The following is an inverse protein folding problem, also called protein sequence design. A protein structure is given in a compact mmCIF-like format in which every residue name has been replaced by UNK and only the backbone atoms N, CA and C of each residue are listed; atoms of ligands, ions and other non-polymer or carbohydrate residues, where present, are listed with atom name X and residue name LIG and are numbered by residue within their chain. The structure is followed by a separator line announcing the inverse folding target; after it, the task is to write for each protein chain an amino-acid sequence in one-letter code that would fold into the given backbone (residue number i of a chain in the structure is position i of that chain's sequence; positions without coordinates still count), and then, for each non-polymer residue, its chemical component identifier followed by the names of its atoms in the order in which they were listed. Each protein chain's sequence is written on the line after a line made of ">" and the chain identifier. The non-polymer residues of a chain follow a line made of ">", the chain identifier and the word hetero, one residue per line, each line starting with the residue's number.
data_IF_482663737670
#
_entry.id   IF_482663737670
#
_cell.length_a   1.000
_cell.length_b   1.000
_cell.length_c   1.000
_cell.angle_alpha   90.00
_cell.angle_beta   90.00
_cell.angle_gamma   90.00
#
_symmetry.space_group_name_H-M   'P 1'
#
loop_
_entity.id
_entity.type
_entity.pdbx_description
1 polymer ?
#
# COMPACT_ATOMS: atom_id res chain seq x y z
N UNK A 1 -8.09 26.03 -6.63
CA UNK A 1 -9.16 25.89 -6.61
C UNK A 1 -9.97 25.21 -7.56
N UNK A 2 -10.13 24.03 -7.51
CA UNK A 2 -10.90 23.02 -8.30
C UNK A 2 -12.69 23.71 -8.83
N UNK A 3 -13.12 22.93 -9.91
CA UNK A 3 -14.39 23.63 -10.06
C UNK A 3 -15.23 23.60 -8.72
N UNK A 4 -15.29 23.51 -7.68
CA UNK A 4 -16.40 23.51 -6.80
C UNK A 4 -15.53 24.12 -5.28
N UNK A 5 -14.48 25.00 -5.95
CA UNK A 5 -14.11 25.70 -4.92
C UNK A 5 -12.93 25.34 -3.71
N UNK A 6 -12.63 23.95 -3.86
CA UNK A 6 -12.27 23.53 -2.94
C UNK A 6 -10.72 23.59 -3.49
N UNK A 7 -9.39 23.27 -2.52
CA UNK A 7 -8.44 23.36 -2.94
C UNK A 7 -8.30 22.17 -3.43
N UNK A 8 -6.99 22.30 -4.67
CA UNK A 8 -6.62 20.97 -5.16
C UNK A 8 -5.78 19.85 -4.32
N UNK A 9 -5.27 19.01 -4.43
CA UNK A 9 -4.63 18.22 -3.41
C UNK A 9 -3.41 18.96 -3.00
N UNK A 10 -2.73 18.76 -4.33
CA UNK A 10 -1.32 19.82 -4.22
C UNK A 10 -1.07 20.86 -3.78
N UNK A 11 -2.16 22.08 -3.65
CA UNK A 11 -2.57 22.89 -2.79
C UNK A 11 -2.57 22.72 -1.49
N UNK A 12 -3.16 21.84 -1.24
CA UNK A 12 -3.36 21.19 -0.05
C UNK A 12 -2.25 20.56 0.64
N UNK A 13 -1.32 20.06 -0.13
CA UNK A 13 0.06 19.71 0.47
C UNK A 13 0.90 20.51 0.18
N UNK A 14 1.00 21.60 -0.56
CA UNK A 14 1.83 23.02 -0.19
C UNK A 14 1.33 23.44 0.84
N UNK A 15 -0.07 23.90 1.31
CA UNK A 15 -0.33 24.36 2.74
C UNK A 15 -0.44 23.63 3.97
N UNK A 16 0.17 22.19 4.05
CA UNK A 16 0.42 21.53 5.05
C UNK A 16 2.21 22.14 5.19
N UNK A 17 2.78 21.97 4.12
CA UNK A 17 4.17 22.25 4.11
C UNK A 17 4.85 23.41 4.88
N UNK A 18 3.94 24.63 4.58
CA UNK A 18 3.52 25.67 5.37
C UNK A 18 3.09 25.62 6.81
N UNK A 19 2.69 24.49 7.28
CA UNK A 19 1.92 24.42 8.50
C UNK A 19 0.35 24.67 8.66
N UNK A 20 -0.49 24.84 7.75
CA UNK A 20 -1.97 24.58 7.72
C UNK A 20 -2.20 23.58 8.42
N UNK A 21 -3.14 23.65 9.73
CA UNK A 21 -3.46 22.24 10.20
C UNK A 21 -4.84 21.79 9.59
N UNK A 22 -6.09 23.03 8.97
CA UNK A 22 -6.64 23.00 8.48
C UNK A 22 -6.71 21.69 6.78
N UNK A 23 -5.72 22.55 6.02
CA UNK A 23 -5.31 21.37 4.67
C UNK A 23 -5.01 19.78 5.42
N UNK A 24 -4.50 19.62 6.51
CA UNK A 24 -3.93 18.07 6.79
C UNK A 24 -5.09 17.85 6.72
N UNK A 25 -6.53 18.59 7.35
CA UNK A 25 -7.51 17.95 8.09
C UNK A 25 -7.99 17.32 7.14
N UNK A 26 -8.93 18.42 6.06
CA UNK A 26 -9.36 18.03 4.74
C UNK A 26 -8.11 17.11 3.38
N UNK A 27 -7.28 17.04 3.71
CA UNK A 27 -6.32 15.89 3.38
C UNK A 27 -6.66 14.32 3.58
N UNK A 28 -7.20 14.39 5.03
CA UNK A 28 -7.47 13.28 5.58
C UNK A 28 -8.85 13.25 5.18
N UNK A 29 -9.45 13.92 5.19
CA UNK A 29 -10.92 13.49 5.19
C UNK A 29 -10.93 13.06 3.34
N UNK A 30 -10.60 13.60 2.60
CA UNK A 30 -10.18 12.85 1.08
C UNK A 30 -9.49 11.68 0.97
N UNK A 31 -9.14 11.39 1.58
CA UNK A 31 -7.45 10.13 1.32
C UNK A 31 -7.55 8.75 2.64
N UNK A 32 -8.14 8.79 3.65
CA UNK A 32 -8.37 8.43 4.99
C UNK A 32 -8.48 7.00 4.65
N UNK A 33 -9.78 6.84 3.82
CA UNK A 33 -10.33 5.83 3.25
C UNK A 33 -9.57 4.85 2.22
N UNK A 34 -8.96 5.90 1.57
CA UNK A 34 -8.44 5.24 0.55
C UNK A 34 -6.58 4.14 1.14
N UNK A 35 -6.38 5.06 1.99
CA UNK A 35 -4.88 4.47 3.03
C UNK A 35 -5.37 3.30 3.62
N UNK A 36 -6.59 3.42 4.19
CA UNK A 36 -7.26 2.97 4.68
C UNK A 36 -7.57 1.40 4.34
N UNK A 37 -8.37 1.68 3.22
CA UNK A 37 -8.03 0.22 2.42
C UNK A 37 -6.95 -0.33 2.13
N UNK A 38 -6.06 0.58 1.51
CA UNK A 38 -4.93 0.06 1.12
C UNK A 38 -4.14 -0.76 2.50
N UNK A 39 -3.66 -0.11 3.26
CA UNK A 39 -3.27 -1.02 4.82
C UNK A 39 -4.08 -2.14 5.37
N UNK A 40 -5.17 -2.07 5.49
CA UNK A 40 -5.85 -3.18 5.54
C UNK A 40 -6.36 -4.56 4.74
N UNK A 41 -5.40 -4.32 3.00
CA UNK A 41 -5.98 -4.89 2.32
C UNK A 41 -4.14 -5.76 2.38
N UNK A 42 -2.90 -4.49 3.05
CA UNK A 42 -1.56 -5.36 3.13
C UNK A 42 -1.63 -6.43 4.71
N UNK A 43 -2.11 -5.93 5.43
CA UNK A 43 -2.23 -6.29 6.83
C UNK A 43 -3.27 -7.03 7.34
N UNK A 44 -4.38 -7.30 6.92
CA UNK A 44 -5.83 -7.88 6.97
C UNK A 44 -5.79 -7.85 8.68
N UNK A 45 -5.13 -6.66 9.10
CA UNK A 45 -5.70 -6.36 10.86
C UNK A 45 -6.12 -5.02 11.23
N UNK A 46 -7.48 -4.68 11.82
CA UNK A 46 -8.21 -3.26 12.03
C UNK A 46 -6.80 -2.64 12.24
N UNK A 47 -6.06 -2.89 13.68
CA UNK A 47 -5.64 -2.21 14.78
C UNK A 47 -4.12 -1.59 14.02
N UNK A 48 -3.47 -2.19 13.12
CA UNK A 48 -2.82 -2.52 12.32
C UNK A 48 -2.93 -1.43 10.89
N UNK A 49 -4.02 -1.10 10.73
CA UNK A 49 -4.35 -0.71 9.14
C UNK A 49 -4.51 0.88 10.02
N UNK A 50 -5.12 1.10 11.04
CA UNK A 50 -5.23 2.64 12.09
C UNK A 50 -4.30 2.85 11.92
N UNK A 51 -2.86 2.17 12.71
CA UNK A 51 -1.60 2.26 13.10
C UNK A 51 -1.22 3.01 11.45
N UNK A 52 -1.48 2.27 10.42
CA UNK A 52 -0.69 2.99 9.55
C UNK A 52 -1.05 4.28 8.92
N UNK A 53 -2.69 4.07 9.29
CA UNK A 53 -3.19 5.60 9.08
C UNK A 53 -2.87 6.62 9.32
N UNK A 54 -2.55 6.63 10.63
CA UNK A 54 -1.99 7.58 11.50
C UNK A 54 -1.02 7.77 11.39
N UNK A 55 0.20 6.95 10.88
CA UNK A 55 1.60 6.98 10.73
C UNK A 55 2.16 7.85 9.40
N UNK A 56 0.85 7.29 8.44
CA UNK A 56 0.81 8.00 7.07
C UNK A 56 0.87 9.54 7.14
N UNK A 57 -0.55 9.99 7.82
CA UNK A 57 -0.75 11.44 7.97
C UNK A 57 0.61 11.91 8.95
N UNK A 58 0.72 11.84 9.97
CA UNK A 58 2.12 12.07 10.62
C UNK A 58 3.39 12.45 9.81
N UNK A 59 3.53 11.30 8.80
CA UNK A 59 4.54 11.58 7.75
C UNK A 59 4.15 12.86 7.11
N UNK A 60 2.81 12.62 6.36
CA UNK A 60 2.83 13.62 5.16
C UNK A 60 2.75 15.41 5.92
N UNK A 61 2.37 15.38 7.50
CA UNK A 61 2.58 16.68 7.87
C UNK A 61 4.42 17.18 8.25
N UNK A 62 5.34 15.99 8.51
CA UNK A 62 6.17 16.19 8.97
C UNK A 62 7.12 16.39 6.97
N UNK A 63 6.88 15.44 6.08
CA UNK A 63 7.48 15.96 4.70
C UNK A 63 6.25 16.07 3.92
N UNK A 64 5.20 17.18 3.46
CA UNK A 64 4.67 17.20 2.42
C UNK A 64 5.84 18.04 1.61
N UNK A 65 6.35 19.07 1.97
CA UNK A 65 7.46 19.32 1.20
C UNK A 65 8.94 18.84 -0.05
N UNK A 66 8.60 17.21 0.32
CA UNK A 66 8.82 16.17 -0.23
C UNK A 66 8.25 16.25 -1.61
N UNK A 67 7.14 16.29 -1.50
CA UNK A 67 5.95 16.19 -2.38
C UNK A 67 6.52 17.18 -4.00
N UNK A 68 6.55 16.41 -4.90
CA UNK A 68 6.92 16.81 -6.38
C UNK A 68 5.76 16.35 -7.33
N UNK A 69 4.92 17.65 -7.81
CA UNK A 69 3.70 16.82 -8.56
C UNK A 69 4.09 16.71 -9.78
N UNK A 70 5.27 16.86 -10.27
CA UNK A 70 6.01 16.68 -11.29
C UNK A 70 6.29 14.84 -11.50
N UNK A 71 6.25 14.30 -10.40
CA UNK A 71 6.41 12.88 -10.48
C UNK A 71 5.12 12.28 -10.18
N UNK A 72 4.20 12.21 -9.98
CA UNK A 72 2.72 11.86 -9.80
C UNK A 72 2.04 12.67 -9.05
N UNK A 73 0.59 12.01 -8.80
CA UNK A 73 -0.41 12.82 -8.03
C UNK A 73 -0.10 12.19 -6.83
N UNK A 74 -0.51 12.59 -5.84
CA UNK A 74 -0.75 12.78 -4.36
C UNK A 74 -1.36 11.51 -3.80
N UNK A 75 -2.70 10.89 -4.62
CA UNK A 75 -3.07 9.30 -4.48
C UNK A 75 -1.47 8.41 -4.12
N UNK A 76 -1.08 8.67 -5.79
CA UNK A 76 0.25 7.86 -5.72
C UNK A 76 1.13 8.05 -4.53
N UNK A 77 1.38 9.08 -3.95
CA UNK A 77 2.37 9.35 -3.39
C UNK A 77 2.27 9.02 -1.93
N UNK A 78 0.91 9.11 -1.54
CA UNK A 78 0.39 8.46 0.16
C UNK A 78 0.54 6.91 -0.04
N UNK A 79 -0.11 6.52 -1.41
CA UNK A 79 0.77 4.88 -1.04
C UNK A 79 1.54 4.56 -0.83
N UNK A 80 2.53 5.20 -1.62
CA UNK A 80 4.04 5.14 -1.70
C UNK A 80 4.32 4.99 -0.07
N UNK A 81 4.02 5.85 0.98
CA UNK A 81 3.87 6.54 2.46
C UNK A 81 3.23 5.43 2.88
N UNK A 82 2.06 4.71 2.52
CA UNK A 82 1.19 4.12 3.81
C UNK A 82 1.94 2.15 3.29
N UNK A 83 2.48 2.24 1.85
CA UNK A 83 3.18 0.90 2.07
C UNK A 83 4.90 0.78 2.61
N UNK A 84 5.05 2.13 2.81
CA UNK A 84 6.83 2.19 3.28
C UNK A 84 5.90 1.88 5.30
N UNK A 85 4.95 1.92 5.30
CA UNK A 85 4.89 2.40 7.26
C UNK A 85 4.03 0.61 7.45
N UNK A 86 3.31 -0.13 6.21
CA UNK A 86 3.23 -1.10 6.12
C UNK A 86 4.44 -1.96 6.23
N UNK A 87 5.10 -2.07 5.58
CA UNK A 87 6.58 -2.80 5.84
C UNK A 87 7.06 -2.70 6.91
N UNK A 88 7.81 -1.22 7.40
CA UNK A 88 8.13 -1.01 8.76
C UNK A 88 7.45 -1.47 9.82
N UNK A 89 6.02 -1.34 10.00
CA UNK A 89 4.96 -2.48 10.66
C UNK A 89 5.27 -3.95 11.04
N UNK A 90 5.08 -4.40 9.72
CA UNK A 90 6.13 -6.14 9.64
C UNK A 90 7.45 -6.35 10.24
N UNK A 91 8.15 -5.37 9.88
CA UNK A 91 9.57 -5.47 10.54
C UNK A 91 9.56 -5.35 11.62
N UNK A 92 8.84 -4.35 12.01
CA UNK A 92 8.57 -4.61 13.82
C UNK A 92 8.32 -5.68 14.39
N UNK A 93 6.79 -6.20 14.05
CA UNK A 93 6.30 -7.59 14.44
C UNK A 93 7.45 -8.65 14.71
N UNK A 94 8.13 -8.67 13.03
CA UNK A 94 9.02 -10.04 12.81
C UNK A 94 10.10 -10.24 14.07
N UNK A 95 10.69 -8.19 13.96
CA UNK A 95 11.55 -8.27 15.07
C UNK A 95 11.06 -8.95 16.81
N UNK A 96 9.90 -8.36 17.14
CA UNK A 96 9.09 -9.03 18.17
C UNK A 96 8.88 -10.51 18.25
N UNK A 97 8.44 -10.99 17.04
CA UNK A 97 8.25 -12.84 16.98
C UNK A 97 9.86 -13.34 17.10
N UNK A 98 10.74 -13.14 16.50
CA UNK A 98 11.96 -13.79 16.50
C UNK A 98 13.17 -13.65 18.21
N UNK A 99 12.08 -12.72 18.40
CA UNK A 99 12.42 -12.11 20.11
C UNK A 99 12.19 -13.12 21.14
N UNK A 100 10.59 -13.65 20.29
CA UNK A 100 10.23 -14.45 21.53
C UNK A 100 9.78 -15.77 21.53
N UNK A 101 10.97 -16.35 20.06
CA UNK A 101 11.50 -17.24 19.48
C UNK A 101 10.37 -18.16 18.56
N UNK A 102 9.65 -17.31 18.50
CA UNK A 102 8.31 -17.67 17.23
C UNK A 102 8.62 -17.33 16.12
N UNK A 103 9.25 -18.63 15.37
CA UNK A 103 9.70 -18.94 14.00
C UNK A 103 8.19 -18.84 13.21
N UNK A 104 7.44 -18.01 13.07
CA UNK A 104 6.39 -18.28 12.53
C UNK A 104 6.21 -17.10 10.95
N UNK A 105 6.70 -17.81 10.12
CA UNK A 105 6.43 -17.64 9.12
C UNK A 105 4.76 -16.80 8.60
N UNK A 106 4.78 -15.77 8.59
CA UNK A 106 3.20 -15.34 8.35
C UNK A 106 2.62 -15.90 6.91
N UNK A 107 2.03 -17.03 7.33
CA UNK A 107 0.70 -17.73 6.72
C UNK A 107 -0.05 -16.81 5.98
N UNK A 108 -0.24 -16.69 4.47
CA UNK A 108 -1.26 -16.01 3.66
C UNK A 108 -2.65 -16.19 4.72
N UNK A 109 -2.91 -14.44 5.25
CA UNK A 109 -3.14 -15.09 6.31
C UNK A 109 -5.31 -15.00 6.14
N UNK A 110 -5.31 -16.87 6.34
CA UNK A 110 -6.74 -16.26 6.12
C UNK A 110 -8.12 -15.84 6.22
N UNK A 111 -8.09 -14.86 6.06
CA UNK A 111 -9.22 -13.74 6.83
C UNK A 111 -10.89 -14.20 6.50
N UNK A 112 -11.41 -15.14 7.17
CA UNK A 112 -12.72 -14.71 7.35
C UNK A 112 -13.10 -13.56 7.24
N UNK A 113 -14.51 -13.36 7.01
CA UNK A 113 -15.17 -11.93 6.74
C UNK A 113 -15.50 -11.42 8.15
N UNK A 114 -15.01 -9.77 8.25
CA UNK A 114 -15.65 -9.13 8.96
C UNK A 114 -17.46 -8.40 8.38
N UNK A 115 -18.42 -8.54 9.25
CA UNK A 115 -19.40 -8.47 8.91
C UNK A 115 -19.93 -6.45 8.27
N UNK A 116 -19.61 -6.43 7.14
CA UNK A 116 -20.54 -5.04 6.16
C UNK A 116 -20.26 -4.91 5.25
N UNK A 117 -19.58 -5.75 3.98
CA UNK A 117 -19.37 -5.59 2.61
C UNK A 117 -19.04 -6.75 2.43
N UNK A 118 -19.59 -7.82 2.20
CA UNK A 118 -19.73 -9.50 2.65
C UNK A 118 -19.28 -9.72 0.68
N UNK A 119 -20.05 -8.99 -0.25
CA UNK A 119 -20.38 -9.73 -1.12
C UNK A 119 -18.92 -8.63 -2.42
N UNK A 120 -18.89 -7.92 -2.60
CA UNK A 120 -18.07 -7.10 -3.18
C UNK A 120 -16.55 -7.08 -3.30
N UNK A 121 -16.05 -7.43 -1.65
CA UNK A 121 -15.12 -7.62 -0.91
C UNK A 121 -14.11 -9.21 -1.35
N UNK A 122 -15.43 -10.05 -1.28
CA UNK A 122 -14.84 -11.48 -1.53
C UNK A 122 -14.73 -11.93 -2.69
N UNK A 123 -15.52 -10.82 -3.60
CA UNK A 123 -14.88 -10.79 -5.31
C UNK A 123 -13.56 -10.13 -5.58
N UNK A 124 -13.27 -9.24 -5.26
CA UNK A 124 -11.89 -8.53 -5.15
C UNK A 124 -10.81 -9.18 -4.47
N UNK A 125 -11.01 -10.06 -3.31
CA UNK A 125 -10.05 -11.06 -2.43
C UNK A 125 -9.69 -11.94 -3.70
N UNK A 126 -10.74 -13.10 -3.98
CA UNK A 126 -10.53 -13.99 -4.67
C UNK A 126 -9.87 -13.77 -6.18
N UNK A 127 -10.33 -12.76 -6.99
CA UNK A 127 -9.63 -12.18 -7.94
C UNK A 127 -7.88 -11.83 -7.93
N UNK A 128 -7.61 -11.15 -6.67
CA UNK A 128 -6.41 -11.13 -6.54
C UNK A 128 -5.62 -12.47 -6.34
N UNK A 129 -6.14 -13.35 -5.56
CA UNK A 129 -5.76 -14.68 -4.87
C UNK A 129 -5.30 -15.53 -6.68
N UNK A 130 -6.37 -15.11 -7.59
CA UNK A 130 -6.20 -16.00 -8.85
C UNK A 130 -5.37 -14.97 -9.65
N UNK A 131 -5.17 -14.15 -9.47
CA UNK A 131 -3.86 -13.23 -10.96
C UNK A 131 -2.90 -13.48 -9.66
N UNK A 132 -2.45 -13.83 -8.63
CA UNK A 132 -1.37 -14.16 -7.80
C UNK A 132 -1.12 -15.50 -8.29
N UNK A 133 -2.22 -16.54 -8.35
CA UNK A 133 -1.87 -17.99 -8.44
C UNK A 133 -1.45 -18.09 -10.18
N UNK A 134 -1.72 -17.16 -11.23
CA UNK A 134 -1.60 -17.09 -12.45
C UNK A 134 0.30 -16.57 -12.76
N UNK A 135 0.70 -15.78 -11.82
CA UNK A 135 2.14 -15.51 -11.68
C UNK A 135 3.23 -16.76 -11.97
N UNK A 136 4.68 -16.69 -12.68
CA UNK A 136 4.98 -17.38 -12.35
C UNK A 136 5.69 -17.58 -10.86
N UNK A 137 6.54 -18.55 -10.45
CA UNK A 137 6.78 -18.79 -8.93
C UNK A 137 7.71 -17.60 -8.77
N UNK A 138 8.56 -17.55 -9.36
CA UNK A 138 9.89 -16.56 -8.88
C UNK A 138 9.25 -14.81 -8.84
N UNK A 139 8.12 -14.85 -9.65
CA UNK A 139 7.48 -13.41 -9.94
C UNK A 139 6.61 -13.39 -8.39
N UNK A 140 5.80 -14.28 -8.18
CA UNK A 140 4.87 -14.46 -6.81
C UNK A 140 5.42 -14.48 -5.58
N UNK A 141 6.51 -15.22 -6.21
CA UNK A 141 7.57 -14.58 -4.70
C UNK A 141 8.00 -13.64 -4.46
N UNK A 142 8.37 -12.96 -5.38
CA UNK A 142 8.55 -11.44 -4.67
C UNK A 142 7.46 -10.81 -4.64
N UNK A 143 6.54 -10.91 -5.16
CA UNK A 143 5.52 -10.01 -4.74
C UNK A 143 4.99 -10.57 -3.47
N UNK A 144 5.08 -11.61 -3.06
CA UNK A 144 4.41 -12.31 -1.98
C UNK A 144 5.85 -11.83 -0.43
N UNK A 145 6.84 -11.71 -0.66
CA UNK A 145 7.91 -11.14 0.15
C UNK A 145 7.61 -9.84 0.51
N UNK A 146 7.94 -8.91 -0.90
CA UNK A 146 8.00 -7.51 -0.52
C UNK A 146 6.82 -6.94 0.11
N UNK A 147 5.17 -7.71 -0.20
CA UNK A 147 3.91 -6.83 0.13
C UNK A 147 3.51 -8.27 1.02
N UNK A 148 3.73 -9.01 1.33
CA UNK A 148 3.00 -9.89 2.43
C UNK A 148 4.25 -10.00 3.83
N UNK A 149 5.43 -10.31 3.64
CA UNK A 149 6.36 -10.56 4.20
C UNK A 149 7.31 -9.11 4.96
N UNK A 150 7.15 -7.81 4.21
CA UNK A 150 7.72 -6.97 4.66
C UNK A 150 9.16 -6.56 4.25
N UNK A 151 10.08 -7.32 3.34
CA UNK A 151 11.23 -7.90 3.11
C UNK A 151 10.89 -6.70 1.78
N UNK A 152 12.48 -6.17 1.96
CA UNK A 152 13.13 -5.07 1.10
C UNK A 152 13.58 -5.75 -0.34
N UNK A 153 14.04 -4.90 -1.34
CA UNK A 153 14.28 -5.88 -2.33
C UNK A 153 15.74 -6.22 -2.29
N UNK A 154 16.75 -5.31 -1.11
CA UNK A 154 18.01 -5.95 -1.24
C UNK A 154 17.65 -7.17 -0.34
N UNK A 155 16.75 -7.31 1.17
CA UNK A 155 17.06 -8.48 1.66
C UNK A 155 16.44 -9.63 1.03
N UNK A 156 15.97 -9.40 0.16
CA UNK A 156 15.23 -10.32 -1.05
C UNK A 156 16.33 -11.03 -1.95
N UNK A 157 17.07 -10.20 -2.52
CA UNK A 157 18.36 -10.33 -2.99
C UNK A 157 19.12 -11.15 -2.49
N UNK A 158 19.29 -10.57 -1.52
CA UNK A 158 20.42 -11.60 -0.35
C UNK A 158 19.88 -12.90 -0.08
N UNK A 159 19.18 -13.16 0.64
CA UNK A 159 18.04 -14.04 1.19
C UNK A 159 18.32 -15.71 -0.17
N UNK A 160 17.79 -15.05 -1.10
CA UNK A 160 17.73 -15.82 -2.63
C UNK A 160 19.25 -15.98 -3.55
N UNK A 161 20.09 -15.14 -3.16
CA UNK A 161 21.43 -15.20 -3.92
C UNK A 161 21.16 -14.61 -5.34
N UNK A 162 19.72 -13.88 -5.45
CA UNK A 162 19.98 -12.99 -6.71
C UNK A 162 20.18 -11.25 -6.70
N UNK A 163 20.48 -11.25 -7.74
CA UNK A 163 20.95 -9.64 -8.04
C UNK A 163 19.88 -8.82 -7.77
N UNK A 164 19.83 -7.75 -7.22
CA UNK A 164 18.79 -6.83 -6.84
C UNK A 164 18.52 -6.57 -8.63
N UNK A 165 18.88 -6.26 -9.24
CA UNK A 165 18.72 -6.20 -10.93
C UNK A 165 17.24 -7.25 -11.20
N UNK A 166 17.62 -8.67 -10.88
CA UNK A 166 16.51 -9.65 -10.84
C UNK A 166 15.35 -9.40 -10.01
N UNK A 167 15.62 -9.17 -8.80
CA UNK A 167 14.61 -8.76 -8.31
C UNK A 167 13.59 -7.61 -8.41
N UNK A 168 14.47 -6.60 -8.81
CA UNK A 168 13.83 -5.38 -9.47
C UNK A 168 12.19 -5.47 -10.88
N UNK A 169 13.11 -6.67 -11.63
CA UNK A 169 12.49 -7.11 -13.00
C UNK A 169 11.61 -7.51 -12.65
N UNK A 170 11.80 -9.22 -11.57
CA UNK A 170 10.70 -9.87 -11.22
C UNK A 170 9.15 -9.21 -10.69
N UNK A 171 9.67 -8.03 -9.90
CA UNK A 171 8.66 -7.23 -8.80
C UNK A 171 7.79 -6.21 -10.12
N UNK A 172 8.39 -5.93 -11.11
CA UNK A 172 7.96 -5.28 -12.23
C UNK A 172 7.22 -5.67 -13.31
N UNK A 173 7.78 -7.08 -13.76
CA UNK A 173 6.75 -8.09 -14.51
C UNK A 173 5.77 -8.38 -13.64
N UNK A 174 5.80 -8.63 -12.50
CA UNK A 174 4.61 -9.03 -11.33
C UNK A 174 3.77 -8.52 -11.43
N UNK A 175 3.72 -6.98 -10.96
CA UNK A 175 3.14 -5.89 -10.93
C UNK A 175 2.13 -5.71 -12.71
N UNK A 176 2.82 -6.20 -13.61
CA UNK A 176 2.24 -5.78 -14.76
C UNK A 176 1.48 -6.88 -15.19
N UNK A 177 1.44 -8.05 -15.02
CA UNK A 177 0.81 -8.98 -15.01
C UNK A 177 -0.37 -8.96 -14.05
N UNK A 178 0.01 -8.61 -13.03
CA UNK A 178 -1.60 -8.69 -11.86
C UNK A 178 -2.07 -7.26 -12.17
N UNK A 179 -2.05 -6.18 -12.81
CA UNK A 179 -2.53 -5.54 -13.45
C UNK A 179 -3.44 -5.83 -14.70
N UNK A 180 -2.64 -6.33 -15.81
CA UNK A 180 -3.33 -7.07 -16.45
C UNK A 180 -4.44 -7.76 -16.19
N UNK A 181 -4.26 -8.55 -15.40
CA UNK A 181 -5.45 -9.47 -14.74
C UNK A 181 -6.52 -9.17 -13.83
N UNK A 182 -5.82 -7.36 -13.17
CA UNK A 182 -6.86 -7.12 -12.21
C UNK A 182 -7.99 -5.87 -12.86
N UNK A 183 -7.32 -5.80 -14.51
CA UNK A 183 -8.39 -4.72 -15.35
C UNK A 183 -9.63 -4.95 -15.49
N UNK A 184 -10.23 -5.94 -15.60
CA UNK A 184 -11.75 -6.49 -15.68
C UNK A 184 -12.44 -6.08 -13.79
N UNK A 185 -11.64 -5.56 -12.97
CA UNK A 185 -12.22 -5.08 -11.57
C UNK A 185 -12.65 -3.43 -11.94
N UNK A 186 -13.45 -3.45 -11.96
CA UNK A 186 -13.73 -1.74 -11.93
C UNK A 186 -13.20 -0.91 -11.12
N UNK A 187 -11.85 -0.39 -11.34
CA UNK A 187 -11.85 0.51 -10.80
C UNK A 187 -11.47 1.44 -12.04
N UNK A 188 -13.02 2.40 -12.00
CA UNK A 188 -13.38 3.77 -12.93
C UNK A 188 -12.14 4.42 -12.62
N UNK A 189 -11.33 5.12 -12.54
CA UNK A 189 -10.49 5.88 -12.77
C UNK A 189 -11.58 6.54 -13.54
N UNK A 190 -12.53 7.53 -12.64
CA UNK A 190 -13.32 8.56 -13.64
C UNK A 190 -12.62 9.52 -14.40
N UNK A 191 -12.58 9.17 -15.62
CA UNK A 191 -12.03 9.73 -17.08
C UNK A 191 -12.74 9.69 -17.63
N UNK A 192 -13.48 10.84 -17.77
CA UNK A 192 -14.54 11.06 -19.29
C UNK A 192 -15.16 12.40 -18.60
N UNK A 193 -14.80 13.30 -19.61
CA UNK A 193 -15.76 14.47 -18.97
C UNK A 193 -14.56 15.72 -19.46
#
# INVERSE_FOLDING_TARGET
>A
MDMNGELSDDMLLAAIARGQRDALEALYDRFERLVYSFAYRVTGDVSHAEEIVQDVFVKVWRQAHAYNPALGKVSTWLLTIARRSAIDLHRRERRQQHESGEDVFPILPDHGPTPDRVAEQSDLRSRIREALAKLPEEQRQVVEWMYFQGYTQNEIAERFGWSLGTVKSRARLAMQKLREELQGVGWEVEGRG
#
